data_IF_562797961323
#
_entry.id   IF_562797961323
#
_cell.length_a   1.000
_cell.length_b   1.000
_cell.length_c   1.000
_cell.angle_alpha   90.00
_cell.angle_beta   90.00
_cell.angle_gamma   90.00
#
_symmetry.space_group_name_H-M   'P 1'
#
loop_
_entity.id
_entity.type
_entity.pdbx_description
1 polymer ?
#
# COMPACT_ATOMS: atom_id res chain seq x y z
N UNK A 1 -25.36 -14.10 -6.50
CA UNK A 1 -25.08 -13.02 -5.93
C UNK A 1 -23.67 -12.50 -7.18
N UNK A 2 -24.49 -12.15 -8.58
CA UNK A 2 -23.13 -11.92 -9.42
C UNK A 2 -22.92 -10.44 -9.16
N UNK A 3 -22.05 -9.69 -8.44
CA UNK A 3 -21.62 -8.38 -8.96
C UNK A 3 -21.09 -8.49 -10.75
N UNK A 4 -21.62 -8.00 -11.15
CA UNK A 4 -21.09 -7.17 -12.68
C UNK A 4 -20.14 -6.94 -12.60
N UNK A 5 -18.96 -7.46 -13.27
CA UNK A 5 -17.89 -6.51 -13.74
C UNK A 5 -18.04 -5.87 -14.33
N UNK A 6 -19.11 -4.83 -15.04
CA UNK A 6 -19.30 -3.78 -15.75
C UNK A 6 -18.99 -2.13 -14.74
N UNK A 7 -19.76 -2.79 -13.67
CA UNK A 7 -19.72 -1.86 -12.84
C UNK A 7 -18.33 -1.34 -12.16
N UNK A 8 -17.65 -2.77 -11.74
CA UNK A 8 -16.20 -3.07 -11.15
C UNK A 8 -15.38 -2.15 -12.02
N UNK A 9 -15.71 -2.04 -13.32
CA UNK A 9 -14.31 -1.23 -14.21
C UNK A 9 -15.00 -0.08 -14.26
N UNK A 10 -16.17 0.86 -14.39
CA UNK A 10 -16.68 2.43 -14.07
C UNK A 10 -15.83 2.78 -12.84
N UNK A 11 -15.96 2.01 -11.60
CA UNK A 11 -15.59 2.87 -10.67
C UNK A 11 -14.32 2.80 -10.23
N UNK A 12 -13.41 1.83 -10.81
CA UNK A 12 -12.23 1.80 -10.99
C UNK A 12 -11.44 3.12 -12.44
N UNK A 13 -12.13 2.86 -12.96
CA UNK A 13 -12.25 4.21 -13.98
C UNK A 13 -12.13 5.90 -13.27
N UNK A 14 -13.22 5.90 -12.53
CA UNK A 14 -13.83 6.98 -12.04
C UNK A 14 -12.47 7.85 -11.02
N UNK A 15 -12.04 6.41 -10.18
CA UNK A 15 -10.73 6.65 -9.23
C UNK A 15 -9.84 7.32 -10.01
N UNK A 16 -9.42 6.72 -10.72
CA UNK A 16 -7.87 7.09 -11.48
C UNK A 16 -8.20 8.31 -12.49
N UNK A 17 -9.59 9.03 -12.58
CA UNK A 17 -9.67 9.93 -13.38
C UNK A 17 -9.31 10.98 -12.30
N UNK A 18 -10.20 10.93 -10.98
CA UNK A 18 -9.95 12.29 -9.63
C UNK A 18 -8.66 11.61 -9.41
N UNK A 19 -8.12 11.04 -8.76
CA UNK A 19 -6.49 10.81 -8.88
C UNK A 19 -5.92 11.28 -9.83
N UNK A 20 -5.96 11.13 -10.59
CA UNK A 20 -4.83 12.27 -12.11
C UNK A 20 -5.41 14.24 -11.84
N UNK A 21 -6.53 14.18 -11.60
CA UNK A 21 -6.92 15.86 -11.23
C UNK A 21 -6.25 15.86 -9.92
N UNK A 22 -6.40 15.44 -8.82
CA UNK A 22 -5.73 15.80 -7.71
C UNK A 22 -4.46 15.91 -7.83
N UNK A 23 -3.50 14.93 -8.59
CA UNK A 23 -2.30 15.55 -8.76
C UNK A 23 -1.36 16.56 -9.58
N UNK A 24 -2.60 16.63 -10.37
CA UNK A 24 -2.17 17.81 -11.14
C UNK A 24 -2.66 19.03 -10.33
N UNK A 25 -3.44 19.02 -9.72
CA UNK A 25 -3.86 20.13 -8.50
C UNK A 25 -2.84 20.68 -7.79
N UNK A 26 -1.93 19.11 -6.98
CA UNK A 26 -1.00 19.54 -6.03
C UNK A 26 0.39 19.27 -6.88
N UNK A 27 0.52 19.78 -8.28
CA UNK A 27 1.83 19.20 -8.60
C UNK A 27 2.86 18.25 -9.12
N UNK A 28 2.54 17.30 -9.23
CA UNK A 28 2.42 15.83 -9.06
C UNK A 28 3.10 15.14 -9.99
N UNK A 29 4.50 15.19 -10.19
CA UNK A 29 4.82 13.97 -11.35
C UNK A 29 4.01 13.36 -11.65
N UNK A 30 3.65 12.50 -12.64
CA UNK A 30 2.67 10.66 -12.67
C UNK A 30 3.65 10.00 -12.58
N UNK A 31 4.72 9.84 -12.68
CA UNK A 31 6.10 9.24 -12.69
C UNK A 31 7.17 9.53 -11.86
N UNK A 32 8.03 8.68 -11.59
CA UNK A 32 9.62 9.00 -10.45
C UNK A 32 8.76 8.39 -9.42
N UNK A 33 9.84 8.46 -8.48
CA UNK A 33 9.43 7.97 -6.85
C UNK A 33 8.48 8.61 -6.04
N UNK A 34 8.65 9.92 -6.59
CA UNK A 34 7.87 10.50 -5.68
C UNK A 34 6.68 11.18 -6.57
N UNK A 35 6.55 10.64 -7.60
CA UNK A 35 4.91 10.71 -8.66
C UNK A 35 3.89 9.98 -8.21
N UNK A 36 2.54 10.17 -8.72
CA UNK A 36 1.63 9.46 -8.55
C UNK A 36 1.95 8.21 -8.21
N UNK A 37 2.22 7.69 -9.83
CA UNK A 37 2.24 6.16 -9.67
C UNK A 37 3.31 5.47 -8.36
N UNK A 38 4.69 6.07 -8.27
CA UNK A 38 5.92 5.66 -7.31
C UNK A 38 4.94 5.43 -5.81
N UNK A 39 3.76 6.90 -5.93
CA UNK A 39 3.26 6.74 -4.27
C UNK A 39 2.02 5.64 -4.16
N UNK A 40 1.69 5.17 -5.53
CA UNK A 40 0.36 4.67 -5.70
C UNK A 40 1.26 3.09 -5.15
N UNK A 41 2.46 2.71 -5.86
CA UNK A 41 3.18 1.70 -5.78
C UNK A 41 3.53 1.13 -4.14
N UNK A 42 4.03 2.36 -3.49
CA UNK A 42 4.40 2.14 -2.54
C UNK A 42 3.39 2.28 -1.47
N UNK A 43 2.48 2.89 -1.52
CA UNK A 43 0.52 2.59 -0.55
C UNK A 43 0.04 1.24 -0.48
N UNK A 44 0.64 0.41 -1.87
CA UNK A 44 0.11 -1.25 -2.19
C UNK A 44 1.11 -1.90 -1.38
N UNK A 45 2.07 -1.72 -1.95
CA UNK A 45 3.31 -2.86 -1.61
C UNK A 45 3.08 -2.60 0.37
N UNK A 46 3.09 -1.71 1.05
CA UNK A 46 3.15 -1.26 2.39
C UNK A 46 1.91 -2.18 2.91
N UNK A 47 0.80 -1.51 1.89
CA UNK A 47 -0.56 -2.11 2.82
C UNK A 47 -0.10 -3.92 2.74
N UNK A 48 0.38 -4.61 1.44
CA UNK A 48 0.31 -5.91 1.53
C UNK A 48 0.86 -6.45 2.58
N UNK A 49 2.21 -5.80 2.46
CA UNK A 49 3.27 -6.43 3.93
C UNK A 49 2.65 -6.37 5.04
N UNK A 50 1.92 -4.85 5.05
CA UNK A 50 1.26 -5.44 6.70
C UNK A 50 0.29 -6.24 6.80
N UNK A 51 -1.03 -6.66 6.00
CA UNK A 51 -1.19 -7.36 5.91
C UNK A 51 -0.84 -8.76 6.08
N UNK A 52 -0.03 -9.06 5.55
CA UNK A 52 0.83 -10.53 5.78
C UNK A 52 1.74 -10.05 7.24
N UNK A 53 2.18 -9.34 7.74
CA UNK A 53 2.50 -9.32 9.06
C UNK A 53 1.17 -9.89 9.93
N UNK A 54 0.52 -9.32 10.01
CA UNK A 54 -1.16 -9.71 10.21
C UNK A 54 -1.72 -11.36 10.76
N UNK A 55 -0.91 -11.34 9.28
CA UNK A 55 -1.66 -12.76 8.99
C UNK A 55 -0.34 -13.82 10.35
N UNK A 56 0.86 -12.99 9.71
CA UNK A 56 2.26 -13.96 10.26
C UNK A 56 2.21 -14.13 11.65
N UNK A 57 1.60 -13.20 12.16
CA UNK A 57 1.84 -13.17 13.70
C UNK A 57 0.46 -13.21 14.33
N UNK A 58 -0.38 -13.81 13.43
CA UNK A 58 -1.87 -13.46 13.97
C UNK A 58 -2.55 -12.41 14.89
N UNK A 59 -2.11 -11.27 15.02
CA UNK A 59 -2.77 -9.97 15.14
C UNK A 59 -2.41 -8.99 14.81
N UNK A 60 -3.14 -8.08 14.89
CA UNK A 60 -3.60 -6.62 14.74
C UNK A 60 -2.03 -5.51 15.25
N UNK A 61 -1.66 -4.81 14.77
CA UNK A 61 -1.13 -3.64 15.12
C UNK A 61 -1.47 -3.02 16.46
N UNK A 62 -0.41 -3.14 17.77
CA UNK A 62 -0.94 -2.62 18.90
C UNK A 62 -2.63 -3.78 19.76
N UNK A 63 -2.79 -4.74 19.02
CA UNK A 63 -4.31 -5.50 19.62
C UNK A 63 -3.63 -6.10 20.70
N UNK A 64 -4.29 -6.25 22.11
CA UNK A 64 -3.98 -6.87 23.31
C UNK A 64 -3.96 -8.62 23.19
N UNK A 65 -2.80 -9.13 23.49
CA UNK A 65 -2.91 -10.44 23.25
C UNK A 65 -2.82 -10.74 24.92
N UNK A 66 -3.85 -11.68 25.26
CA UNK A 66 -3.58 -12.43 26.33
C UNK A 66 -2.42 -13.31 26.03
N UNK A 67 -1.13 -13.54 26.75
CA UNK A 67 0.09 -14.35 27.23
C UNK A 67 0.85 -13.74 25.96
N UNK A 68 2.05 -12.33 25.76
CA UNK A 68 2.82 -11.83 25.17
C UNK A 68 4.16 -12.58 25.51
N UNK A 69 4.21 -13.30 26.68
CA UNK A 69 5.45 -13.39 27.56
C UNK A 69 5.93 -14.66 26.65
N UNK A 70 7.13 -14.43 26.04
CA UNK A 70 7.40 -15.69 24.66
C UNK A 70 6.93 -15.10 23.11
N UNK A 71 6.47 -14.86 22.85
CA UNK A 71 5.59 -14.66 21.56
C UNK A 71 6.41 -13.38 20.87
N UNK A 72 6.42 -13.71 19.24
CA UNK A 72 7.51 -12.85 18.77
C UNK A 72 5.88 -11.44 18.41
N UNK A 73 6.41 -10.10 18.40
CA UNK A 73 6.48 -9.14 18.62
C UNK A 73 6.16 -8.33 17.79
N UNK A 74 5.57 -7.27 16.96
CA UNK A 74 5.83 -6.40 15.31
C UNK A 74 6.76 -5.25 16.65
N UNK A 75 8.40 -5.10 15.41
CA UNK A 75 9.08 -4.20 15.90
C UNK A 75 9.11 -3.09 14.50
N UNK A 76 8.68 -2.24 14.76
CA UNK A 76 8.54 -0.79 14.00
C UNK A 76 8.90 -1.54 12.20
N UNK A 77 9.36 -0.73 11.65
CA UNK A 77 9.76 -0.52 10.37
C UNK A 77 11.01 -0.18 9.65
N UNK A 78 11.40 -1.19 8.64
CA UNK A 78 12.49 -0.52 8.09
C UNK A 78 12.78 -0.13 6.94
N UNK A 79 13.15 1.13 6.37
CA UNK A 79 12.99 1.63 4.48
C UNK A 79 13.83 0.33 4.18
N UNK A 80 13.31 0.38 2.59
CA UNK A 80 14.00 -0.65 1.55
C UNK A 80 13.72 0.47 0.46
N UNK A 81 14.60 0.09 -0.63
CA UNK A 81 14.18 0.94 -1.74
C UNK A 81 14.02 -0.57 -3.00
N UNK A 82 12.45 -0.58 -3.26
CA UNK A 82 12.77 -1.65 -4.10
C UNK A 82 12.38 -1.09 -5.65
N UNK A 83 13.11 -1.76 -6.55
CA UNK A 83 12.74 -1.35 -8.34
C UNK A 83 11.95 -2.22 -8.32
N UNK A 84 10.64 -1.01 -9.78
CA UNK A 84 10.15 -2.08 -10.10
C UNK A 84 9.69 -1.20 -11.38
N UNK A 85 9.17 -1.99 -12.73
CA UNK A 85 9.61 -1.81 -13.50
C UNK A 85 8.40 -0.77 -14.62
N UNK A 86 7.08 -0.21 -13.57
CA UNK A 86 6.43 0.62 -13.68
C UNK A 86 6.54 2.01 -13.05
N UNK A 87 7.56 2.24 -11.92
CA UNK A 87 7.34 2.69 -10.65
C UNK A 87 8.84 3.61 -10.56
N UNK A 88 10.03 2.81 -11.13
CA UNK A 88 11.07 2.86 -11.11
C UNK A 88 11.62 2.26 -9.87
N UNK A 89 12.45 2.93 -9.12
CA UNK A 89 12.69 3.12 -8.00
C UNK A 89 12.01 3.78 -6.30
N UNK A 90 11.56 2.77 -5.64
CA UNK A 90 10.47 3.06 -5.05
C UNK A 90 10.87 2.58 -3.03
N UNK A 91 11.07 3.54 -2.32
CA UNK A 91 11.38 3.40 -0.79
C UNK A 91 9.90 2.72 -0.33
N UNK A 92 10.10 1.88 0.35
CA UNK A 92 8.91 1.19 0.87
C UNK A 92 9.87 0.93 2.85
N UNK A 93 8.28 1.11 3.63
CA UNK A 93 8.69 0.87 4.89
C UNK A 93 8.42 -0.81 4.80
N UNK A 94 8.80 -1.84 5.39
CA UNK A 94 9.07 -3.01 5.57
C UNK A 94 8.56 -3.14 7.50
N UNK A 95 7.56 -3.81 7.80
CA UNK A 95 7.25 -4.43 8.97
C UNK A 95 8.00 -5.41 9.52
#
# INVERSE_FOLDING_TARGET
>A
MTVDAVTTTGASKNAADEAGVRAQERGLALTGPDGLLGQLTQTVLETALEAEMTEHLGHAKHADQPGREGTNVRNDSRAKTVVSDAAGAVEVAVP
#
